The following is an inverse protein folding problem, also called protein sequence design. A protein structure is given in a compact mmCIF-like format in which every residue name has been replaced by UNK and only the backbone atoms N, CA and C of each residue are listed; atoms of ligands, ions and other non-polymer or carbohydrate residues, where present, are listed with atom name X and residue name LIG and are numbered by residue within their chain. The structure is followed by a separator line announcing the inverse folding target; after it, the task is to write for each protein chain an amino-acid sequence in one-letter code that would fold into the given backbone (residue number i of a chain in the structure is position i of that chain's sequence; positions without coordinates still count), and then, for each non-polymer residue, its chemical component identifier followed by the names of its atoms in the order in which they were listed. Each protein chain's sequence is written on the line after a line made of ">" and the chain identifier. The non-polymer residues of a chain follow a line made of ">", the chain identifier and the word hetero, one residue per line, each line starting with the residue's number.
data_IF_267826967841
#
_entry.id   IF_267826967841
#
_cell.length_a   1.000
_cell.length_b   1.000
_cell.length_c   1.000
_cell.angle_alpha   90.00
_cell.angle_beta   90.00
_cell.angle_gamma   90.00
#
_symmetry.space_group_name_H-M   'P 1'
#
loop_
_entity.id
_entity.type
_entity.pdbx_description
1 polymer ?
#
# COMPACT_ATOMS: atom_id res chain seq x y z
N UNK A 1 10.72 58.38 -13.91
CA UNK A 1 10.58 56.72 -13.26
C UNK A 1 9.25 55.94 -14.30
N UNK A 2 8.39 57.52 -14.78
CA UNK A 2 7.07 56.50 -15.49
C UNK A 2 7.34 56.62 -16.70
N UNK A 3 8.55 56.98 -17.69
CA UNK A 3 9.19 55.93 -18.74
C UNK A 3 9.32 54.57 -18.81
N UNK A 4 9.67 54.00 -17.52
CA UNK A 4 10.23 52.98 -17.32
C UNK A 4 9.02 51.58 -16.90
N UNK A 5 8.46 52.59 -16.76
CA UNK A 5 6.46 51.46 -16.08
C UNK A 5 6.14 51.09 -17.05
N UNK A 6 5.91 52.29 -18.31
CA UNK A 6 5.14 51.82 -19.62
C UNK A 6 6.38 51.36 -20.69
N UNK A 7 7.55 51.00 -20.72
CA UNK A 7 8.30 50.23 -21.26
C UNK A 7 7.84 48.87 -20.60
N UNK A 8 8.29 48.48 -19.51
CA UNK A 8 8.04 47.07 -19.45
C UNK A 8 6.10 46.48 -19.24
N UNK A 9 5.29 47.31 -19.28
CA UNK A 9 3.56 47.00 -19.87
C UNK A 9 3.68 46.44 -21.11
N UNK A 10 4.10 47.39 -21.70
CA UNK A 10 4.26 47.55 -23.05
C UNK A 10 5.14 46.20 -23.61
N UNK A 11 6.10 45.56 -22.99
CA UNK A 11 7.16 44.38 -23.35
C UNK A 11 6.29 43.44 -22.46
N UNK A 12 5.47 43.02 -21.68
CA UNK A 12 4.68 42.11 -20.87
C UNK A 12 3.21 42.13 -22.04
N UNK A 13 3.12 42.71 -22.65
CA UNK A 13 1.43 42.93 -23.09
C UNK A 13 1.88 42.20 -24.75
N UNK A 14 3.03 42.83 -25.04
CA UNK A 14 3.59 42.07 -26.49
C UNK A 14 4.11 40.31 -26.04
N UNK A 15 4.19 39.66 -25.04
CA UNK A 15 4.58 39.11 -24.87
C UNK A 15 3.45 38.19 -24.52
N UNK A 16 2.20 38.18 -24.07
CA UNK A 16 0.85 37.74 -23.66
C UNK A 16 0.50 37.43 -25.41
N UNK A 17 0.45 38.69 -25.86
CA UNK A 17 -0.13 38.46 -27.51
C UNK A 17 0.35 37.49 -28.26
N UNK A 18 1.98 37.30 -28.09
CA UNK A 18 2.53 36.09 -28.97
C UNK A 18 2.36 34.70 -28.47
N UNK A 19 1.97 34.92 -27.21
CA UNK A 19 1.92 33.17 -26.41
C UNK A 19 0.38 32.87 -26.70
N UNK A 20 -0.36 33.71 -27.06
CA UNK A 20 -1.54 33.64 -27.59
C UNK A 20 -2.06 33.36 -29.00
N UNK A 21 -0.85 34.22 -29.35
CA UNK A 21 -0.97 33.54 -31.07
C UNK A 21 -0.59 32.12 -31.24
N UNK A 22 1.10 31.65 -30.42
CA UNK A 22 1.75 30.64 -30.63
C UNK A 22 1.01 29.58 -30.16
N UNK A 23 -0.46 29.48 -29.39
CA UNK A 23 -1.28 28.65 -29.05
C UNK A 23 -2.34 28.45 -30.06
N UNK A 24 -2.82 29.23 -30.72
CA UNK A 24 -3.40 29.60 -31.82
C UNK A 24 -3.37 28.94 -33.36
N UNK A 25 -1.93 29.16 -33.17
CA UNK A 25 -1.79 28.41 -34.72
C UNK A 25 -0.63 27.02 -34.69
N UNK A 26 -0.63 26.36 -33.35
CA UNK A 26 -0.29 25.31 -33.23
C UNK A 26 -0.63 24.11 -34.55
N UNK A 27 -0.39 23.69 -35.30
CA UNK A 27 -0.57 22.25 -36.00
C UNK A 27 -1.28 21.20 -34.64
N UNK A 28 -2.11 20.98 -35.34
CA UNK A 28 -2.49 19.92 -34.89
C UNK A 28 -2.40 18.49 -35.23
N UNK A 29 -1.85 17.91 -33.57
CA UNK A 29 -1.13 16.34 -33.88
C UNK A 29 -1.64 15.78 -35.00
N UNK A 30 -0.64 14.94 -35.79
CA UNK A 30 -1.51 14.22 -37.39
C UNK A 30 -1.80 12.90 -36.66
N UNK A 31 -3.30 12.54 -37.13
CA UNK A 31 -3.45 10.97 -36.74
C UNK A 31 -2.56 10.16 -36.79
N UNK A 32 -2.41 9.36 -36.19
CA UNK A 32 -1.35 8.15 -36.39
C UNK A 32 -2.43 7.37 -37.06
N UNK A 33 -1.68 6.81 -38.45
CA UNK A 33 -2.55 5.69 -39.11
C UNK A 33 -2.58 5.10 -38.08
N UNK A 34 -3.53 3.48 -37.65
CA UNK A 34 -3.54 2.27 -36.96
C UNK A 34 -2.53 1.63 -38.46
N UNK A 35 -1.61 1.37 -38.37
CA UNK A 35 -0.84 -0.07 -39.01
C UNK A 35 -1.78 -0.83 -39.29
N UNK A 36 -1.76 -1.70 -40.09
CA UNK A 36 -2.53 -2.90 -40.38
C UNK A 36 -1.70 -3.42 -39.27
N UNK A 37 -2.28 -4.41 -38.80
CA UNK A 37 -1.84 -5.21 -37.63
C UNK A 37 -2.81 -6.42 -38.35
N UNK A 38 -2.50 -7.33 -38.77
CA UNK A 38 -3.12 -8.94 -39.27
C UNK A 38 -3.43 -9.43 -38.33
N UNK A 39 -4.50 -9.77 -38.11
CA UNK A 39 -5.17 -10.42 -36.88
C UNK A 39 -4.68 -11.97 -36.51
N UNK A 40 -4.15 -11.87 -35.34
CA UNK A 40 -3.33 -13.53 -34.97
C UNK A 40 -4.65 -14.15 -34.68
N UNK A 41 -4.25 -15.30 -35.82
CA UNK A 41 -5.33 -16.15 -35.51
C UNK A 41 -5.11 -16.83 -34.51
N UNK A 42 -6.20 -16.28 -33.19
CA UNK A 42 -6.32 -17.34 -32.02
C UNK A 42 -6.63 -19.00 -32.73
N UNK A 43 -5.37 -19.89 -32.26
CA UNK A 43 -5.83 -21.43 -32.35
C UNK A 43 -6.80 -21.53 -32.32
N UNK A 44 -8.62 -22.12 -32.30
CA UNK A 44 -9.25 -23.13 -31.42
C UNK A 44 -9.28 -23.82 -30.70
N UNK A 45 -9.43 -23.99 -29.47
CA UNK A 45 -8.82 -25.20 -28.03
C UNK A 45 -10.10 -25.90 -28.92
N UNK A 46 -9.54 -27.59 -28.27
CA UNK A 46 -10.02 -28.73 -29.26
C UNK A 46 -10.93 -29.07 -28.28
N UNK A 47 -12.12 -29.74 -29.25
CA UNK A 47 -13.23 -29.96 -28.61
C UNK A 47 -13.07 -30.91 -27.52
N UNK A 48 -14.15 -30.30 -26.51
CA UNK A 48 -14.50 -30.75 -24.95
C UNK A 48 -15.11 -32.31 -25.74
N UNK A 49 -14.18 -33.54 -24.84
CA UNK A 49 -14.96 -34.79 -25.61
C UNK A 49 -16.79 -35.00 -24.61
N UNK A 50 -17.51 -34.96 -24.84
CA UNK A 50 -19.06 -35.24 -24.28
C UNK A 50 -19.08 -36.24 -22.61
N UNK A 51 -19.69 -35.73 -21.53
CA UNK A 51 -19.50 -35.97 -20.08
C UNK A 51 -20.08 -37.33 -20.40
N UNK A 52 -19.39 -38.62 -19.86
CA UNK A 52 -19.70 -39.69 -19.31
C UNK A 52 -20.35 -39.80 -18.36
N UNK A 53 -21.89 -40.23 -18.89
CA UNK A 53 -22.72 -40.65 -17.67
C UNK A 53 -21.91 -41.32 -16.78
N UNK A 54 -22.42 -41.07 -14.95
CA UNK A 54 -21.73 -42.17 -13.91
C UNK A 54 -23.04 -42.94 -13.82
N UNK A 55 -22.33 -44.63 -13.11
CA UNK A 55 -22.99 -45.78 -13.12
C UNK A 55 -23.95 -45.26 -12.01
N UNK A 56 -25.26 -46.24 -12.29
CA UNK A 56 -26.75 -45.78 -11.17
C UNK A 56 -25.88 -46.22 -9.91
N UNK A 57 -26.33 -45.33 -8.68
CA UNK A 57 -26.01 -45.13 -7.55
C UNK A 57 -26.97 -46.99 -6.77
N UNK A 58 -25.86 -47.51 -6.12
CA UNK A 58 -26.56 -48.96 -5.64
C UNK A 58 -26.75 -48.35 -3.96
N UNK A 59 -27.97 -48.99 -3.65
CA UNK A 59 -28.92 -48.34 -2.57
C UNK A 59 -28.15 -48.49 -1.16
N UNK A 60 -27.77 -47.35 -0.25
CA UNK A 60 -27.57 -47.17 1.24
C UNK A 60 -28.43 -46.58 2.01
N UNK A 61 -28.92 -47.41 2.86
CA UNK A 61 -29.82 -46.64 4.03
C UNK A 61 -29.66 -45.44 4.10
N UNK A 62 -30.23 -44.58 4.77
CA UNK A 62 -30.38 -43.10 5.43
C UNK A 62 -29.73 -43.00 6.85
N UNK A 63 -28.10 -42.72 6.80
CA UNK A 63 -28.13 -42.32 7.89
C UNK A 63 -28.38 -40.78 8.06
N UNK A 64 -28.58 -40.30 8.73
CA UNK A 64 -29.06 -39.02 9.33
C UNK A 64 -27.98 -37.96 9.39
N UNK A 65 -27.26 -37.70 8.29
CA UNK A 65 -25.84 -36.68 8.84
C UNK A 65 -26.28 -35.20 8.98
N UNK A 66 -26.05 -34.54 9.99
CA UNK A 66 -26.38 -32.92 10.68
C UNK A 66 -25.67 -32.35 9.30
N UNK A 67 -26.21 -31.89 8.01
CA UNK A 67 -25.28 -30.81 7.49
C UNK A 67 -24.68 -29.74 8.86
N UNK A 68 -23.60 -29.72 9.02
CA UNK A 68 -22.66 -29.10 9.76
C UNK A 68 -22.35 -27.98 8.58
N UNK A 69 -22.67 -26.86 8.37
CA UNK A 69 -21.47 -25.89 7.49
C UNK A 69 -20.60 -26.04 7.98
N UNK A 70 -20.04 -26.18 6.83
CA UNK A 70 -18.04 -26.49 7.09
C UNK A 70 -17.53 -25.20 7.09
N UNK A 71 -16.78 -24.78 8.45
CA UNK A 71 -15.80 -23.59 9.15
C UNK A 71 -14.88 -24.00 7.64
N UNK A 72 -14.65 -22.76 7.25
CA UNK A 72 -13.29 -23.02 6.39
C UNK A 72 -11.83 -23.13 6.98
N UNK A 73 -11.16 -24.18 6.40
CA UNK A 73 -10.10 -24.63 6.94
C UNK A 73 -9.00 -23.38 7.38
N UNK A 74 -8.31 -23.69 8.08
CA UNK A 74 -7.39 -22.24 8.92
C UNK A 74 -6.15 -22.31 7.63
N UNK A 75 -5.27 -21.56 7.98
CA UNK A 75 -4.25 -21.29 6.73
C UNK A 75 -3.08 -22.93 6.55
N UNK A 76 -3.04 -23.76 7.69
CA UNK A 76 -2.29 -24.72 7.39
C UNK A 76 -3.39 -26.00 7.91
N UNK A 77 -4.21 -25.81 6.89
CA UNK A 77 -5.47 -26.79 6.47
C UNK A 77 -6.04 -27.84 7.74
N UNK A 78 -5.52 -27.41 9.08
CA UNK A 78 -6.46 -27.34 10.18
C UNK A 78 -7.74 -27.00 10.71
N UNK A 79 -8.77 -27.69 11.15
CA UNK A 79 -9.83 -27.10 11.82
C UNK A 79 -9.46 -26.12 12.83
N UNK A 80 -9.95 -24.89 13.26
CA UNK A 80 -9.79 -24.44 13.94
C UNK A 80 -10.50 -24.53 15.61
N UNK A 81 -9.52 -24.83 16.75
CA UNK A 81 -10.20 -24.96 17.88
C UNK A 81 -11.17 -23.86 17.96
N UNK A 82 -12.11 -24.55 19.58
CA UNK A 82 -13.04 -24.07 19.97
C UNK A 82 -12.66 -22.62 20.51
N UNK A 83 -11.28 -22.54 21.22
CA UNK A 83 -10.97 -21.39 21.61
C UNK A 83 -10.32 -20.61 20.55
N UNK A 84 -9.80 -20.93 19.55
CA UNK A 84 -9.39 -20.20 18.13
C UNK A 84 -10.52 -19.51 18.02
N UNK A 85 -11.87 -20.25 17.72
CA UNK A 85 -12.99 -19.71 17.05
C UNK A 85 -13.53 -18.24 18.03
N UNK A 86 -13.72 -18.46 19.21
CA UNK A 86 -14.24 -17.62 20.41
C UNK A 86 -13.24 -16.43 20.51
N UNK A 87 -11.68 -17.13 20.67
CA UNK A 87 -11.28 -15.75 20.43
C UNK A 87 -11.22 -14.90 18.73
N UNK A 88 -11.80 -15.17 17.46
CA UNK A 88 -11.83 -14.50 16.67
C UNK A 88 -12.76 -13.81 16.33
N UNK A 89 -13.78 -14.28 17.13
CA UNK A 89 -14.98 -13.92 17.54
C UNK A 89 -15.00 -12.80 18.50
N UNK A 90 -14.83 -12.85 19.23
CA UNK A 90 -13.89 -11.50 20.28
C UNK A 90 -13.33 -10.44 19.64
N UNK A 91 -12.18 -10.68 18.77
CA UNK A 91 -11.33 -9.76 17.78
C UNK A 91 -12.35 -9.36 16.99
N UNK A 92 -12.96 -9.66 16.04
CA UNK A 92 -14.58 -9.06 15.86
C UNK A 92 -15.46 -8.29 15.90
N UNK A 93 -15.51 -9.06 17.19
CA UNK A 93 -16.44 -7.78 18.08
C UNK A 93 -16.08 -6.58 18.54
N UNK A 94 -15.04 -6.73 19.14
CA UNK A 94 -14.07 -5.54 19.40
C UNK A 94 -13.26 -4.65 18.32
N UNK A 95 -13.31 -5.22 17.00
CA UNK A 95 -13.39 -4.26 15.42
C UNK A 95 -14.39 -3.67 15.49
N UNK A 96 -15.19 -4.17 15.23
CA UNK A 96 -16.82 -3.34 15.31
C UNK A 96 -17.21 -2.56 16.46
N UNK A 97 -17.00 -2.94 17.44
CA UNK A 97 -17.14 -1.51 18.34
C UNK A 97 -15.93 -0.86 18.50
N UNK A 98 -14.92 -0.74 17.74
CA UNK A 98 -14.12 0.28 17.76
C UNK A 98 -14.28 1.49 16.69
N UNK A 99 -16.34 0.80 15.87
CA UNK A 99 -16.45 1.81 15.06
C UNK A 99 -15.55 2.95 14.06
N UNK A 100 -16.27 4.16 13.74
CA UNK A 100 -15.35 5.36 13.16
C UNK A 100 -14.54 5.85 13.80
N UNK A 101 -14.01 5.59 15.02
CA UNK A 101 -12.45 5.88 15.79
C UNK A 101 -11.49 5.35 15.36
N UNK A 102 -11.50 3.79 14.56
CA UNK A 102 -10.21 3.70 13.99
C UNK A 102 -11.53 3.24 12.30
N UNK A 103 -10.06 2.60 11.37
CA UNK A 103 -10.47 2.32 10.15
C UNK A 103 -10.22 0.47 9.82
N UNK A 104 -9.78 0.25 10.63
CA UNK A 104 -9.67 -1.74 10.46
C UNK A 104 -10.63 -2.18 9.94
N UNK A 105 -11.68 -2.03 10.22
CA UNK A 105 -12.92 -2.34 9.38
C UNK A 105 -13.05 -2.40 7.94
N UNK A 106 -12.28 -1.11 7.75
CA UNK A 106 -12.03 -0.82 6.12
C UNK A 106 -11.14 -1.19 5.37
N UNK A 107 -9.96 -1.53 6.19
CA UNK A 107 -8.98 -2.02 5.81
C UNK A 107 -9.44 -3.64 5.47
N UNK A 108 -10.01 -4.57 6.76
CA UNK A 108 -10.20 -6.07 6.37
C UNK A 108 -11.43 -6.22 5.08
N UNK A 109 -12.40 -5.20 4.97
CA UNK A 109 -13.33 -5.47 3.80
C UNK A 109 -12.06 -4.38 2.43
N UNK A 110 -11.31 -4.28 2.46
CA UNK A 110 -10.58 -3.58 1.38
C UNK A 110 -9.39 -5.11 0.96
N UNK A 111 -9.17 -5.54 1.61
CA UNK A 111 -7.68 -6.86 1.57
C UNK A 111 -9.19 -7.75 1.32
N UNK A 112 -10.45 -8.23 1.43
CA UNK A 112 -10.56 -9.44 1.12
C UNK A 112 -10.69 -10.62 1.95
N UNK A 113 -9.69 -10.77 2.72
CA UNK A 113 -8.96 -12.06 3.16
C UNK A 113 -9.16 -12.12 4.49
N UNK A 114 -9.00 -11.08 5.24
CA UNK A 114 -10.05 -10.81 6.69
C UNK A 114 -8.61 -11.22 7.82
N UNK A 115 -7.51 -11.03 6.90
CA UNK A 115 -6.11 -11.21 7.71
C UNK A 115 -6.04 -9.77 8.59
N UNK A 116 -5.28 -9.94 9.86
CA UNK A 116 -4.93 -8.87 11.02
C UNK A 116 -3.23 -9.25 9.92
N UNK A 117 -2.55 -8.06 10.18
CA UNK A 117 -0.83 -8.40 9.89
C UNK A 117 0.10 -7.33 10.88
N UNK A 118 0.59 -7.31 11.71
CA UNK A 118 1.97 -6.86 12.51
C UNK A 118 2.95 -7.50 12.64
N UNK A 119 3.77 -6.72 13.26
CA UNK A 119 4.96 -7.05 13.80
C UNK A 119 4.59 -7.95 15.47
N UNK A 120 5.45 -8.80 15.61
CA UNK A 120 5.01 -9.55 17.46
C UNK A 120 6.76 -9.49 17.85
N UNK A 121 6.62 -8.59 19.17
CA UNK A 121 7.70 -8.53 19.97
C UNK A 121 8.63 -7.32 19.63
N UNK A 122 8.18 -6.44 19.17
CA UNK A 122 9.17 -5.71 18.55
C UNK A 122 9.50 -4.14 19.50
N UNK A 123 9.40 -4.48 20.70
CA UNK A 123 9.71 -3.02 21.66
C UNK A 123 11.07 -3.48 22.16
N UNK A 124 11.10 -4.43 22.58
CA UNK A 124 12.85 -5.16 23.11
C UNK A 124 13.79 -5.61 22.24
N UNK A 125 13.20 -6.20 20.95
CA UNK A 125 13.72 -6.12 19.46
C UNK A 125 13.51 -5.77 18.43
N UNK A 126 14.69 -4.29 18.17
CA UNK A 126 13.87 -3.35 17.39
C UNK A 126 13.74 -4.52 15.58
N UNK A 127 13.04 -3.52 15.03
CA UNK A 127 13.38 -4.02 13.79
C UNK A 127 14.93 -3.04 12.85
N UNK A 128 15.23 -4.03 12.25
CA UNK A 128 16.68 -3.56 11.75
C UNK A 128 15.93 -3.20 10.31
N UNK A 129 16.58 -2.33 9.87
CA UNK A 129 16.47 -1.36 8.87
C UNK A 129 17.70 -0.57 8.50
N UNK A 130 17.78 -1.36 6.64
CA UNK A 130 18.58 -0.85 6.06
C UNK A 130 18.64 -0.09 4.69
N UNK A 131 19.36 0.87 4.26
CA UNK A 131 19.21 2.12 4.11
C UNK A 131 19.72 1.21 2.19
N UNK A 132 19.41 0.72 1.07
CA UNK A 132 20.48 0.47 0.04
C UNK A 132 20.87 1.40 -0.67
N UNK A 133 22.55 1.24 -1.32
CA UNK A 133 22.80 2.32 -1.83
C UNK A 133 22.46 2.67 -3.39
N UNK A 134 22.09 3.82 -3.78
CA UNK A 134 21.65 4.43 -4.57
C UNK A 134 22.43 5.35 -5.87
N UNK A 135 22.15 5.41 -6.99
CA UNK A 135 22.94 6.31 -8.01
C UNK A 135 21.11 6.89 -8.88
N UNK A 136 20.03 6.28 -7.95
CA UNK A 136 19.20 7.48 -9.08
C UNK A 136 19.08 8.90 -8.90
N UNK A 137 18.55 9.15 -10.32
CA UNK A 137 18.64 10.81 -10.60
C UNK A 137 17.93 11.20 -9.48
N UNK A 138 17.98 12.48 -9.21
CA UNK A 138 17.99 13.46 -7.82
C UNK A 138 17.63 13.03 -6.62
N UNK A 139 18.81 11.85 -6.39
CA UNK A 139 18.91 11.53 -4.82
C UNK A 139 19.69 12.34 -4.35
N UNK A 140 19.27 12.70 -2.65
CA UNK A 140 19.90 13.56 -1.99
C UNK A 140 19.54 12.74 -0.37
N UNK A 141 21.51 12.87 0.10
CA UNK A 141 21.61 12.13 1.68
C UNK A 141 20.40 12.93 2.62
N UNK A 142 20.15 14.24 2.09
CA UNK A 142 18.51 14.16 3.27
C UNK A 142 17.11 14.05 3.22
N UNK A 143 17.46 12.59 1.98
CA UNK A 143 16.52 11.81 1.97
C UNK A 143 16.00 10.75 3.06
N UNK A 144 17.27 10.07 3.16
CA UNK A 144 17.72 9.26 4.27
C UNK A 144 16.95 10.11 5.47
N UNK A 145 17.31 11.26 6.01
CA UNK A 145 17.05 11.75 7.26
C UNK A 145 15.68 12.02 7.19
N UNK A 146 14.97 12.25 6.16
CA UNK A 146 13.48 12.74 6.13
C UNK A 146 12.85 10.99 6.19
N UNK A 147 13.29 10.26 5.87
CA UNK A 147 12.87 8.84 6.17
C UNK A 147 13.11 8.32 7.42
N UNK A 148 13.99 8.93 8.29
CA UNK A 148 14.22 8.52 9.76
C UNK A 148 12.89 9.16 10.38
N UNK A 149 12.63 10.62 9.97
CA UNK A 149 11.74 11.37 10.77
C UNK A 149 10.39 10.53 10.21
N UNK A 150 10.42 9.71 9.21
CA UNK A 150 8.91 9.45 9.36
C UNK A 150 8.51 8.33 9.97
N UNK A 151 9.62 7.29 10.01
CA UNK A 151 9.64 6.29 11.02
C UNK A 151 9.21 6.71 12.54
N UNK A 152 10.30 8.30 13.22
CA UNK A 152 10.11 8.65 14.31
C UNK A 152 8.79 8.95 14.56
N UNK A 153 8.07 9.54 13.39
CA UNK A 153 6.30 9.75 13.61
C UNK A 153 6.27 8.65 14.53
N UNK A 154 5.66 7.29 13.73
CA UNK A 154 5.08 6.54 14.63
C UNK A 154 5.58 6.32 15.72
N UNK A 155 6.96 5.91 15.95
CA UNK A 155 7.53 5.41 17.06
C UNK A 155 7.13 6.86 18.34
N UNK A 156 6.86 8.28 18.22
CA UNK A 156 6.55 8.87 18.90
C UNK A 156 5.05 9.07 19.56
N UNK A 157 4.31 8.28 18.48
CA UNK A 157 2.75 8.38 18.61
C UNK A 157 2.45 6.90 19.29
N UNK A 158 3.61 6.48 20.18
CA UNK A 158 3.85 5.31 20.55
C UNK A 158 3.36 4.17 20.52
N UNK A 159 3.76 3.69 18.65
CA UNK A 159 3.33 2.29 18.35
C UNK A 159 4.18 1.61 19.18
N UNK A 160 3.59 0.21 19.57
CA UNK A 160 4.60 -0.51 20.51
C UNK A 160 5.57 -1.48 19.37
N UNK A 161 6.57 -0.25 18.80
CA UNK A 161 8.08 -0.81 18.04
C UNK A 161 8.94 -0.47 17.70
N UNK A 162 9.90 -0.61 18.19
CA UNK A 162 11.49 0.13 17.71
C UNK A 162 11.88 0.09 16.78
N UNK A 163 12.79 0.43 15.63
CA UNK A 163 13.48 0.72 14.76
C UNK A 163 14.88 0.90 14.97
N UNK A 164 15.86 0.23 14.73
CA UNK A 164 17.44 0.10 14.55
C UNK A 164 17.91 0.04 12.92
N UNK A 165 18.66 1.28 12.67
CA UNK A 165 18.92 2.11 11.60
C UNK A 165 20.04 1.06 11.53
N UNK A 166 20.46 0.15 10.50
CA UNK A 166 22.14 -0.39 10.31
C UNK A 166 22.59 -0.19 9.39
N UNK A 167 24.03 -0.43 9.12
CA UNK A 167 24.86 -0.12 8.16
C UNK A 167 24.86 -1.70 7.34
N UNK A 168 24.49 -3.20 7.63
CA UNK A 168 24.91 -4.03 7.03
C UNK A 168 23.71 -4.92 6.96
N UNK A 169 23.28 -5.00 5.28
CA UNK A 169 21.83 -5.26 5.02
C UNK A 169 21.70 -7.01 5.56
N UNK A 170 22.86 -8.10 5.86
CA UNK A 170 23.20 -9.22 5.92
C UNK A 170 22.01 -9.85 7.30
N UNK A 171 21.49 -8.88 8.32
CA UNK A 171 20.49 -8.73 9.18
C UNK A 171 19.61 -7.83 9.01
N UNK A 172 18.89 -7.48 8.08
CA UNK A 172 18.03 -6.61 7.47
C UNK A 172 16.77 -7.55 7.57
N UNK A 173 15.75 -6.55 8.14
CA UNK A 173 14.71 -7.22 8.37
C UNK A 173 13.45 -5.89 7.34
N UNK A 174 14.05 -4.52 6.98
CA UNK A 174 13.50 -3.55 6.70
C UNK A 174 14.64 -3.44 5.12
N UNK A 175 14.27 -3.13 4.24
CA UNK A 175 15.34 -2.82 3.19
C UNK A 175 14.51 -1.58 2.40
N UNK A 176 15.11 -0.10 2.82
CA UNK A 176 14.81 0.81 2.04
C UNK A 176 15.18 1.24 0.46
N UNK A 177 14.70 0.97 -0.29
CA UNK A 177 15.11 1.04 -1.90
C UNK A 177 14.46 2.37 -2.52
N UNK A 178 15.57 2.85 -3.77
CA UNK A 178 14.94 3.98 -4.19
C UNK A 178 14.86 3.62 -5.94
N UNK A 179 13.96 4.39 -6.47
CA UNK A 179 13.64 4.61 -7.89
C UNK A 179 13.69 5.34 -8.41
N UNK A 180 13.54 6.02 -9.76
CA UNK A 180 13.80 7.16 -10.13
C UNK A 180 12.06 7.58 -10.11
N UNK A 181 11.23 6.93 -10.80
CA UNK A 181 10.00 7.04 -11.21
C UNK A 181 9.48 5.56 -10.92
N UNK A 182 8.21 5.10 -10.89
CA UNK A 182 6.85 4.44 -10.94
C UNK A 182 6.21 4.59 -12.12
N UNK A 183 5.98 3.32 -12.53
CA UNK A 183 5.26 2.81 -13.95
C UNK A 183 3.49 3.49 -13.73
N UNK A 184 3.15 3.76 -12.73
CA UNK A 184 2.01 4.18 -12.39
C UNK A 184 2.12 5.24 -11.33
N UNK A 185 0.79 6.03 -11.08
CA UNK A 185 0.31 7.28 -10.04
C UNK A 185 0.66 6.70 -9.08
N UNK A 186 2.28 6.33 -8.75
CA UNK A 186 2.47 6.41 -7.37
C UNK A 186 3.85 7.32 -7.10
N UNK A 187 4.24 7.33 -5.67
CA UNK A 187 5.50 8.15 -5.34
C UNK A 187 6.26 6.69 -4.35
N UNK A 188 5.33 5.94 -4.01
CA UNK A 188 6.17 4.81 -2.34
C UNK A 188 5.22 3.40 -2.58
N UNK A 189 6.10 2.66 -2.13
CA UNK A 189 5.49 1.08 -2.15
C UNK A 189 6.15 0.39 -0.62
N UNK A 190 5.58 0.04 -0.44
CA UNK A 190 5.69 -1.46 0.66
C UNK A 190 4.90 -2.67 0.52
N UNK A 191 6.16 -3.50 0.25
CA UNK A 191 5.83 -4.57 -0.13
C UNK A 191 6.09 -5.44 1.52
N UNK A 192 5.36 -6.07 1.80
CA UNK A 192 5.39 -7.70 3.97
C UNK A 192 5.44 -8.33 3.00
N UNK A 193 6.04 -9.04 3.77
CA UNK A 193 6.19 -10.80 3.70
C UNK A 193 5.38 -11.01 5.46
N UNK A 194 4.62 -11.72 5.71
CA UNK A 194 4.45 -12.68 6.71
C UNK A 194 4.21 -13.59 6.72
N UNK A 195 3.93 -14.27 7.64
CA UNK A 195 3.49 -16.05 8.12
C UNK A 195 2.46 -16.26 8.36
N UNK A 196 1.75 -17.60 8.52
CA UNK A 196 0.37 -18.02 8.52
C UNK A 196 -0.35 -17.59 9.31
N UNK A 197 0.06 -16.87 10.26
CA UNK A 197 -0.37 -16.34 11.87
C UNK A 197 -0.23 -14.61 11.65
N UNK A 198 0.10 -14.25 10.50
CA UNK A 198 -0.33 -12.59 10.07
C UNK A 198 1.06 -12.01 10.60
N UNK A 199 1.75 -12.60 11.51
CA UNK A 199 3.31 -12.17 12.36
C UNK A 199 3.87 -11.55 10.59
N UNK A 200 4.50 -10.33 10.89
CA UNK A 200 5.18 -9.50 9.96
C UNK A 200 6.97 -9.86 10.22
N UNK A 201 7.57 -10.88 9.29
CA UNK A 201 8.96 -11.34 9.13
C UNK A 201 9.41 -9.87 8.40
N UNK A 202 9.43 -9.73 7.41
CA UNK A 202 9.93 -8.63 6.53
C UNK A 202 9.97 -7.36 5.89
N UNK A 203 10.09 -6.47 4.75
CA UNK A 203 9.59 -5.65 3.98
C UNK A 203 10.41 -5.05 3.29
N UNK A 204 9.99 -4.34 1.89
CA UNK A 204 10.93 -3.65 1.32
C UNK A 204 9.90 -2.47 1.11
N UNK A 205 10.41 -1.52 1.41
CA UNK A 205 10.44 -0.04 1.09
C UNK A 205 10.57 0.51 -0.20
N UNK A 206 10.27 1.19 -1.20
CA UNK A 206 10.68 1.55 -2.22
C UNK A 206 10.05 2.96 -2.53
N UNK A 207 11.20 3.84 -2.89
CA UNK A 207 10.32 5.43 -2.95
C UNK A 207 10.65 5.95 -4.31
N UNK A 208 10.44 6.64 -4.68
CA UNK A 208 10.44 7.71 -6.26
C UNK A 208 11.16 8.72 -5.75
N UNK A 209 12.33 9.44 -6.48
CA UNK A 209 12.92 10.06 -6.67
C UNK A 209 12.20 11.34 -7.39
N UNK A 210 11.18 11.20 -8.70
CA UNK A 210 10.36 12.23 -9.11
C UNK A 210 9.06 11.67 -8.99
N UNK A 211 8.34 12.57 -8.82
CA UNK A 211 6.58 11.86 -8.93
C UNK A 211 6.48 11.85 -9.99
N UNK A 212 5.34 11.37 -10.47
CA UNK A 212 4.55 10.58 -11.26
C UNK A 212 4.51 11.71 -12.70
N UNK A 213 4.36 12.79 -12.66
CA UNK A 213 4.66 13.91 -13.57
C UNK A 213 5.91 14.87 -13.84
N UNK A 214 6.89 13.44 -13.21
CA UNK A 214 8.46 14.15 -13.52
C UNK A 214 8.55 15.53 -12.56
N UNK A 215 8.03 16.27 -11.76
CA UNK A 215 9.00 17.00 -10.93
C UNK A 215 9.91 16.33 -9.92
N UNK A 216 11.05 16.36 -9.88
CA UNK A 216 12.02 16.01 -8.61
C UNK A 216 11.42 16.36 -7.23
N UNK A 217 11.26 15.14 -6.29
CA UNK A 217 10.50 15.37 -4.95
C UNK A 217 11.71 15.50 -4.09
N UNK A 218 11.38 16.71 -3.16
CA UNK A 218 12.37 17.76 -2.20
C UNK A 218 12.07 16.61 -0.85
N UNK A 219 13.13 16.99 0.19
CA UNK A 219 12.91 15.42 1.16
C UNK A 219 12.04 15.56 1.99
N UNK A 220 10.51 17.08 1.76
CA UNK A 220 9.53 16.38 2.39
C UNK A 220 7.98 16.21 1.86
N UNK A 221 8.64 16.05 0.78
CA UNK A 221 7.54 14.90 -0.06
C UNK A 221 8.34 13.80 0.51
N UNK A 222 9.43 13.57 0.33
CA UNK A 222 10.06 12.06 0.53
C UNK A 222 9.36 11.69 2.14
N UNK A 223 9.36 12.76 3.28
CA UNK A 223 9.36 12.26 4.65
C UNK A 223 7.42 11.85 4.56
N UNK A 224 6.66 12.59 3.87
CA UNK A 224 5.09 12.22 3.74
C UNK A 224 4.81 10.99 2.83
N UNK A 225 5.69 10.88 2.07
CA UNK A 225 5.51 9.26 1.43
C UNK A 225 6.07 8.00 2.48
N UNK A 226 7.41 8.31 2.89
CA UNK A 226 7.91 7.48 3.58
C UNK A 226 6.85 7.24 4.92
N UNK A 227 6.32 8.43 5.37
CA UNK A 227 5.29 8.49 6.42
C UNK A 227 4.07 7.43 6.36
N UNK A 228 3.47 7.36 5.22
CA UNK A 228 2.66 6.66 4.89
C UNK A 228 3.29 4.74 4.47
N UNK A 229 3.94 4.76 4.07
CA UNK A 229 5.04 4.08 3.56
C UNK A 229 5.21 2.93 4.99
N UNK A 230 5.85 3.65 5.83
CA UNK A 230 5.73 3.34 7.41
C UNK A 230 4.79 2.60 7.86
N UNK A 231 3.56 3.06 7.55
CA UNK A 231 2.26 3.15 8.11
C UNK A 231 2.04 1.04 7.50
N UNK A 232 1.91 1.44 6.49
CA UNK A 232 1.76 -0.42 5.54
C UNK A 232 2.83 -1.27 6.13
N UNK A 233 4.42 -0.97 6.61
CA UNK A 233 5.59 -1.83 7.02
C UNK A 233 4.97 -1.97 8.60
N UNK A 234 4.02 -1.32 9.00
CA UNK A 234 3.29 -1.37 10.60
C UNK A 234 2.25 -2.38 10.19
N UNK A 235 1.60 -2.85 9.01
CA UNK A 235 0.38 -3.82 9.23
C UNK A 235 -0.87 -2.88 8.63
N UNK A 236 -1.06 -1.44 8.69
CA UNK A 236 -2.28 -1.17 8.28
C UNK A 236 -2.22 -0.99 6.39
N UNK A 237 -3.42 -0.80 6.11
CA UNK A 237 -3.99 -0.45 4.79
C UNK A 237 -4.50 0.83 4.18
N UNK A 238 -5.34 1.20 3.84
CA UNK A 238 -5.26 2.45 3.22
C UNK A 238 -6.88 2.66 4.08
N UNK A 239 -6.90 4.06 4.50
CA UNK A 239 -8.11 4.89 4.74
C UNK A 239 -8.91 5.13 3.59
N UNK A 240 -9.94 5.60 3.64
CA UNK A 240 -11.17 6.14 3.02
C UNK A 240 -11.42 7.67 3.57
N UNK A 241 -10.82 8.29 4.39
CA UNK A 241 -10.21 9.65 4.85
C UNK A 241 -9.32 10.51 4.11
N UNK A 242 -9.64 11.47 3.87
CA UNK A 242 -8.27 12.06 3.12
C UNK A 242 -7.77 12.87 4.06
N UNK A 243 -8.00 13.13 5.64
CA UNK A 243 -7.29 13.60 6.76
C UNK A 243 -6.26 12.57 7.29
N UNK A 244 -6.44 11.49 7.11
CA UNK A 244 -5.20 10.27 7.31
C UNK A 244 -4.37 10.40 6.28
N UNK A 245 -3.16 10.20 7.28
CA UNK A 245 -1.65 10.08 6.69
C UNK A 245 -1.98 8.72 5.53
N UNK A 246 -3.05 7.42 5.99
CA UNK A 246 -3.05 6.35 5.16
C UNK A 246 -3.91 6.30 3.98
N UNK A 247 -4.62 7.24 3.59
CA UNK A 247 -5.33 8.05 2.45
C UNK A 247 -4.61 7.25 1.29
N UNK A 248 -5.18 7.04 -0.04
CA UNK A 248 -4.38 6.10 -1.22
C UNK A 248 -3.24 7.26 -1.44
N UNK A 249 -3.85 8.71 -1.86
CA UNK A 249 -3.04 9.70 -2.08
C UNK A 249 -2.65 10.50 -0.86
N UNK A 250 -1.97 10.57 -0.28
CA UNK A 250 -1.94 11.21 0.80
C UNK A 250 -1.53 12.90 0.77
N UNK A 251 -2.42 13.47 1.48
CA UNK A 251 -2.70 14.92 1.22
C UNK A 251 -2.59 15.68 2.35
N UNK A 252 -2.02 14.97 3.68
CA UNK A 252 -1.60 15.55 4.79
C UNK A 252 -0.14 14.92 4.96
N UNK A 253 0.49 15.94 5.99
CA UNK A 253 2.17 15.63 6.84
C UNK A 253 2.02 14.32 7.83
N UNK A 254 1.13 14.90 7.99
CA UNK A 254 1.62 14.83 10.05
C UNK A 254 0.64 13.09 10.12
N UNK A 255 0.23 12.30 11.21
CA UNK A 255 -0.45 11.10 11.63
C UNK A 255 -1.71 12.16 12.08
N UNK A 256 -3.01 11.68 11.62
CA UNK A 256 -4.17 12.24 12.12
C UNK A 256 -4.63 10.81 13.38
N UNK A 257 -5.36 11.70 14.48
CA UNK A 257 -5.64 10.55 15.42
C UNK A 257 -6.54 9.68 15.20
N UNK A 258 -6.61 9.42 14.01
CA UNK A 258 -7.30 8.32 13.50
C UNK A 258 -6.40 7.15 13.47
N UNK A 259 -5.37 7.46 12.51
CA UNK A 259 -4.06 6.83 12.30
C UNK A 259 -3.38 6.14 13.48
N UNK A 260 -3.15 7.15 14.00
CA UNK A 260 -2.56 6.73 15.33
C UNK A 260 -3.32 5.74 16.38
N UNK A 261 -4.94 5.96 16.86
CA UNK A 261 -5.81 5.33 17.09
C UNK A 261 -6.04 3.87 16.47
N UNK A 262 -5.95 3.60 15.44
CA UNK A 262 -6.06 2.23 14.19
C UNK A 262 -4.95 1.32 14.38
N UNK A 263 -3.64 2.41 14.39
CA UNK A 263 -2.43 1.24 14.79
C UNK A 263 -2.18 0.95 16.00
N UNK A 264 -2.62 1.52 17.27
CA UNK A 264 -2.32 1.43 18.43
C UNK A 264 -3.50 0.18 18.69
N UNK A 265 -4.86 0.32 18.26
CA UNK A 265 -5.40 -0.84 18.46
C UNK A 265 -5.16 -1.91 17.66
N UNK A 266 -4.69 -1.82 16.82
CA UNK A 266 -4.14 -3.36 15.53
C UNK A 266 -3.35 -4.20 16.38
N UNK A 267 -2.43 -3.59 17.45
CA UNK A 267 -1.89 -3.71 18.14
C UNK A 267 -1.84 -4.57 19.46
N UNK A 268 -3.36 -4.00 19.77
CA UNK A 268 -3.73 -4.96 21.22
C UNK A 268 -4.75 -5.97 20.32
N UNK A 269 -4.69 -6.22 19.22
CA UNK A 269 -5.52 -7.11 18.64
C UNK A 269 -4.75 -8.76 18.57
N UNK A 270 -4.66 -9.33 18.50
CA UNK A 270 -3.84 -10.95 18.14
C UNK A 270 -3.67 -10.79 16.44
N UNK A 271 -2.63 -10.69 15.83
CA UNK A 271 -2.53 -11.17 14.29
C UNK A 271 -2.95 -12.47 14.24
N UNK A 272 -3.60 -12.24 12.21
CA UNK A 272 -3.87 -14.17 12.16
C UNK A 272 -5.21 -13.56 11.54
N UNK A 273 -5.64 -15.00 11.06
CA UNK A 273 -7.24 -15.03 10.03
C UNK A 273 -8.09 -14.67 11.26
N UNK A 274 -9.43 -13.96 10.76
CA UNK A 274 -10.73 -13.77 11.15
C UNK A 274 -11.60 -14.31 10.93
N UNK A 275 -11.62 -15.19 9.84
CA UNK A 275 -12.30 -16.31 8.95
C UNK A 275 -12.05 -17.47 9.68
#
# INVERSE_FOLDING_TARGET
>A
MERRLTGMIAAAAVLIVLFIFWDIFRPAPRPVEPGANAPLRIAEPPPIPPPQNPPPPEATTPTTTSQGTAVPAGPNGREPSYLELMARSETRRRIRSSGSTTYIAEMLEASGDSMLRRWDNRQTNPIRVWFAPTHAANYQPAFVDAIKQAFGQWTNAGVPVRFDFIADSSNAEVTVKWRIQFEIERTGQTDVTWDDDGRIQGAVITLATFDPKGRPMEPQDIQVVATHEVGHLLGLDHSKDSTDIMFPTAKVRDLSDRDVRTVLFLYQLTPGSLR
#
